data_IF_420046064700
#
_entry.id   IF_420046064700
#
_cell.length_a   1.000
_cell.length_b   1.000
_cell.length_c   1.000
_cell.angle_alpha   90.00
_cell.angle_beta   90.00
_cell.angle_gamma   90.00
#
_symmetry.space_group_name_H-M   'P 1'
#
loop_
_entity.id
_entity.type
_entity.pdbx_description
1 polymer ?
#
# COMPACT_ATOMS: atom_id res chain seq x y z
N UNK A 1 -9.71 -36.71 -17.05
CA UNK A 1 -9.97 -36.65 -15.82
C UNK A 1 -9.95 -35.33 -15.13
N UNK A 2 -11.26 -35.69 -14.65
CA UNK A 2 -12.38 -35.03 -13.88
C UNK A 2 -11.49 -34.64 -12.72
N UNK A 3 -11.10 -33.53 -12.39
CA UNK A 3 -10.42 -33.18 -11.05
C UNK A 3 -10.86 -33.18 -9.73
N UNK A 4 -12.10 -33.54 -9.57
CA UNK A 4 -13.05 -33.40 -8.29
C UNK A 4 -12.88 -32.40 -7.55
N UNK A 5 -12.51 -31.11 -7.82
CA UNK A 5 -12.58 -29.70 -7.10
C UNK A 5 -13.43 -29.51 -7.20
N UNK A 6 -14.90 -29.59 -6.18
CA UNK A 6 -16.11 -28.82 -6.44
C UNK A 6 -15.64 -27.23 -5.95
N UNK A 7 -15.27 -26.53 -7.07
CA UNK A 7 -15.26 -24.84 -7.47
C UNK A 7 -16.41 -24.20 -6.18
N UNK A 8 -16.03 -23.74 -4.91
CA UNK A 8 -16.91 -23.61 -4.24
C UNK A 8 -17.39 -22.17 -5.20
N UNK A 9 -18.93 -21.40 -4.80
CA UNK A 9 -19.64 -20.56 -5.72
C UNK A 9 -18.10 -19.27 -5.50
N UNK A 10 -18.05 -18.17 -6.40
CA UNK A 10 -17.06 -17.83 -6.02
C UNK A 10 -17.54 -16.86 -5.26
N UNK A 11 -16.87 -16.56 -3.89
CA UNK A 11 -17.35 -15.60 -3.17
C UNK A 11 -17.08 -13.79 -4.18
N UNK A 12 -17.79 -12.83 -3.76
CA UNK A 12 -17.88 -11.69 -4.30
C UNK A 12 -16.50 -11.06 -4.01
N UNK A 13 -15.80 -10.64 -4.68
CA UNK A 13 -14.81 -9.31 -4.66
C UNK A 13 -15.55 -8.57 -3.41
N UNK A 14 -14.25 -8.28 -2.26
CA UNK A 14 -14.56 -7.14 -1.60
C UNK A 14 -14.44 -6.37 -1.33
N UNK A 15 -15.73 -4.92 -1.74
CA UNK A 15 -15.76 -3.49 -1.93
C UNK A 15 -13.99 -2.78 -1.23
N UNK A 16 -13.54 -1.82 -1.30
CA UNK A 16 -13.56 -0.83 -0.45
C UNK A 16 -13.64 -0.43 0.37
N UNK A 17 -13.63 0.51 1.48
CA UNK A 17 -14.40 1.14 2.35
C UNK A 17 -14.57 2.61 1.60
N UNK A 18 -15.31 3.28 1.85
CA UNK A 18 -15.52 4.74 1.93
C UNK A 18 -14.32 5.78 2.85
N UNK A 19 -14.28 6.38 2.11
CA UNK A 19 -13.44 7.92 3.23
C UNK A 19 -13.74 7.41 4.19
N UNK A 20 -15.14 7.75 4.48
CA UNK A 20 -15.93 8.03 5.92
C UNK A 20 -15.43 6.99 6.63
N UNK A 21 -15.65 5.71 6.07
CA UNK A 21 -15.44 4.31 6.66
C UNK A 21 -14.27 4.04 7.35
N UNK A 22 -13.30 4.26 6.40
CA UNK A 22 -11.67 4.97 6.71
C UNK A 22 -11.29 5.75 7.49
N UNK A 23 -11.64 6.48 7.72
CA UNK A 23 -11.61 7.47 8.54
C UNK A 23 -11.64 6.98 10.33
N UNK A 24 -12.74 6.31 10.48
CA UNK A 24 -13.34 5.68 11.63
C UNK A 24 -12.47 4.91 12.08
N UNK A 25 -11.82 3.63 10.76
CA UNK A 25 -10.78 2.82 11.09
C UNK A 25 -9.61 3.44 11.69
N UNK A 26 -9.30 4.65 10.80
CA UNK A 26 -7.99 5.22 10.88
C UNK A 26 -7.73 5.57 12.61
N UNK A 27 -9.10 6.38 13.06
CA UNK A 27 -9.06 6.88 14.52
C UNK A 27 -9.06 5.84 15.50
N UNK A 28 -9.67 5.22 15.48
CA UNK A 28 -9.51 3.59 16.07
C UNK A 28 -7.96 3.32 16.29
N UNK A 29 -7.18 3.35 14.99
CA UNK A 29 -5.74 2.67 15.13
C UNK A 29 -4.75 4.27 15.74
N UNK A 30 -5.45 5.07 15.63
CA UNK A 30 -5.23 6.31 16.41
C UNK A 30 -4.79 6.61 17.90
N UNK A 31 -5.76 6.70 18.21
CA UNK A 31 -6.24 6.13 19.70
C UNK A 31 -5.55 5.15 20.66
N UNK A 32 -4.96 3.92 20.02
CA UNK A 32 -4.34 2.85 20.20
C UNK A 32 -3.11 3.55 20.16
N UNK A 33 -2.15 3.76 18.90
CA UNK A 33 -0.40 4.11 18.76
C UNK A 33 -0.34 5.29 19.32
N UNK A 34 -1.34 6.49 19.30
CA UNK A 34 -0.94 7.27 19.52
C UNK A 34 -0.29 8.67 18.59
N UNK A 35 -0.23 10.31 19.02
CA UNK A 35 0.20 10.83 17.78
C UNK A 35 1.27 10.67 17.58
N UNK A 36 2.40 9.71 17.94
CA UNK A 36 3.61 9.77 17.51
C UNK A 36 3.75 9.21 16.03
N UNK A 37 3.53 7.92 16.11
CA UNK A 37 3.24 7.65 14.80
C UNK A 37 1.59 7.24 14.18
N UNK A 38 0.48 7.55 15.00
CA UNK A 38 -0.98 7.95 14.64
C UNK A 38 -0.61 8.89 13.48
N UNK A 39 -0.08 9.90 13.56
CA UNK A 39 -0.22 11.29 12.87
C UNK A 39 0.84 10.58 11.43
N UNK A 40 1.47 9.27 10.82
CA UNK A 40 1.34 8.98 10.26
C UNK A 40 0.53 8.09 8.86
N UNK A 41 -1.10 7.68 9.71
CA UNK A 41 -1.94 6.83 9.33
C UNK A 41 -3.02 8.13 8.28
N UNK A 42 -2.92 9.16 8.51
CA UNK A 42 -3.33 10.07 7.52
C UNK A 42 -2.62 10.69 6.57
N UNK A 43 -1.27 9.28 6.08
CA UNK A 43 -0.58 9.86 4.75
C UNK A 43 -1.29 9.23 3.90
N UNK A 44 -1.74 9.70 2.66
CA UNK A 44 -2.48 8.84 1.19
C UNK A 44 -2.42 7.36 1.12
N UNK A 45 -1.02 7.01 1.71
CA UNK A 45 -0.57 5.56 0.70
C UNK A 45 -1.25 4.72 2.53
N UNK A 46 -1.49 5.03 3.30
CA UNK A 46 -2.29 4.29 4.62
C UNK A 46 -3.43 4.26 4.53
N UNK A 47 -4.15 5.90 4.05
CA UNK A 47 -5.34 5.64 3.63
C UNK A 47 -5.74 4.72 2.92
N UNK A 48 -5.26 4.56 1.69
CA UNK A 48 -5.73 3.68 0.47
C UNK A 48 -5.64 2.26 1.25
N UNK A 49 -5.07 1.92 1.55
CA UNK A 49 -4.29 0.43 2.30
C UNK A 49 -5.19 0.22 3.41
N UNK A 50 -5.73 1.02 4.41
CA UNK A 50 -6.63 0.96 5.52
C UNK A 50 -8.41 0.81 4.76
N UNK A 51 -8.07 1.69 3.66
CA UNK A 51 -9.37 1.54 2.53
C UNK A 51 -9.74 -0.10 2.12
N UNK A 52 -8.49 -0.95 1.92
CA UNK A 52 -8.25 -1.79 1.42
C UNK A 52 -8.43 -1.92 -0.06
N UNK A 53 -8.04 -0.73 -1.01
CA UNK A 53 -8.05 -0.32 -2.49
C UNK A 53 -6.25 -0.70 -2.61
N UNK A 54 -5.54 -0.95 -1.67
CA UNK A 54 -4.33 -1.78 -1.44
C UNK A 54 -4.60 -3.01 -0.71
N UNK A 55 -3.16 -4.36 -0.36
CA UNK A 55 -2.94 -5.08 0.29
C UNK A 55 -2.64 -4.61 0.69
N UNK A 56 -1.22 -3.48 0.85
CA UNK A 56 -0.12 -3.59 1.84
C UNK A 56 0.59 -1.81 1.33
N UNK A 57 1.30 -1.50 2.50
CA UNK A 57 1.57 -0.47 2.44
C UNK A 57 2.61 -0.37 3.56
N UNK A 58 3.75 0.42 3.58
CA UNK A 58 5.13 1.36 4.48
C UNK A 58 4.34 2.63 4.72
N UNK A 59 4.89 2.73 5.72
CA UNK A 59 4.96 4.51 6.65
C UNK A 59 6.57 4.71 6.90
N UNK A 60 7.61 5.84 6.67
CA UNK A 60 8.94 5.50 6.58
C UNK A 60 9.21 6.52 7.96
N UNK A 61 10.33 6.35 8.62
CA UNK A 61 10.62 7.27 9.67
C UNK A 61 9.79 7.17 11.27
N UNK A 62 9.24 6.09 11.57
CA UNK A 62 8.18 5.71 12.37
C UNK A 62 9.32 5.34 13.36
N UNK A 63 8.80 5.78 14.87
CA UNK A 63 9.34 5.61 15.80
C UNK A 63 8.82 4.23 16.37
N UNK A 64 10.28 3.37 16.25
CA UNK A 64 10.39 1.66 16.41
C UNK A 64 11.13 1.57 18.09
N UNK A 65 9.79 1.45 18.76
CA UNK A 65 10.72 1.54 20.24
C UNK A 65 10.04 0.28 20.78
N UNK A 66 9.97 0.04 22.15
CA UNK A 66 9.64 -1.19 23.05
C UNK A 66 7.93 -1.06 23.30
N UNK A 67 7.49 0.64 23.98
CA UNK A 67 6.54 0.88 24.12
C UNK A 67 5.21 0.85 22.79
N UNK A 68 5.83 0.96 21.40
CA UNK A 68 5.40 1.39 19.78
C UNK A 68 4.73 -0.15 19.57
N UNK A 69 5.92 -1.25 19.96
CA UNK A 69 5.67 -2.53 19.72
C UNK A 69 4.40 -3.37 20.55
N UNK A 70 4.69 -2.96 21.78
CA UNK A 70 3.76 -3.06 22.24
C UNK A 70 1.86 -2.47 22.04
N UNK A 71 1.91 -1.51 21.90
CA UNK A 71 1.06 -0.59 21.40
C UNK A 71 0.10 -1.61 19.94
N UNK A 72 1.29 -1.73 19.05
CA UNK A 72 0.81 -2.19 18.02
C UNK A 72 0.32 -3.79 18.13
N UNK A 73 1.07 -4.46 19.15
CA UNK A 73 0.49 -5.49 19.66
C UNK A 73 -1.01 -5.77 20.18
N UNK A 74 -1.36 -4.62 20.76
CA UNK A 74 -2.72 -4.58 21.66
C UNK A 74 -3.40 -4.25 20.32
N UNK A 75 -3.32 -3.05 19.60
CA UNK A 75 -3.65 -2.66 18.27
C UNK A 75 -4.40 -4.13 17.75
N UNK A 76 -3.30 -5.09 17.17
CA UNK A 76 -3.39 -5.99 16.08
C UNK A 76 -4.57 -7.06 16.61
N UNK A 77 -4.95 -7.23 18.10
CA UNK A 77 -5.42 -8.19 18.56
C UNK A 77 -7.22 -7.57 18.51
N UNK A 78 -6.95 -6.70 18.02
CA UNK A 78 -8.74 -5.67 17.38
C UNK A 78 -8.71 -5.95 15.78
N UNK A 79 -7.32 -5.47 15.14
CA UNK A 79 -7.34 -5.09 13.74
C UNK A 79 -7.76 -6.32 13.12
N UNK A 80 -6.93 -7.49 13.35
CA UNK A 80 -7.26 -8.73 12.87
C UNK A 80 -8.42 -9.49 12.35
N UNK A 81 -9.33 -8.89 13.57
CA UNK A 81 -10.52 -9.55 13.06
C UNK A 81 -11.45 -8.85 11.86
N UNK A 82 -10.02 -7.33 11.49
CA UNK A 82 -10.95 -6.88 10.57
C UNK A 82 -9.80 -6.90 9.24
N UNK A 83 -9.00 -7.88 8.83
CA UNK A 83 -8.55 -8.21 8.21
C UNK A 83 -6.96 -7.47 8.47
N UNK A 84 -6.76 -6.37 9.24
CA UNK A 84 -5.41 -5.47 9.05
C UNK A 84 -4.64 -6.01 9.89
N UNK A 85 -3.54 -5.45 10.04
CA UNK A 85 -2.16 -5.54 10.69
C UNK A 85 -1.29 -4.44 10.67
N UNK A 86 -1.08 -3.77 11.93
CA UNK A 86 0.20 -2.77 11.65
C UNK A 86 1.64 -4.04 12.10
N UNK A 87 2.86 -3.73 11.62
CA UNK A 87 3.76 -3.79 11.82
C UNK A 87 5.03 -2.86 12.19
N UNK A 88 5.48 -3.42 12.72
CA UNK A 88 7.10 -2.62 12.75
C UNK A 88 8.22 -3.33 12.15
N UNK A 89 9.22 -2.50 11.29
CA UNK A 89 10.46 -2.69 11.43
C UNK A 89 11.73 -1.98 12.00
N UNK A 90 12.61 -2.98 12.69
CA UNK A 90 13.81 -2.04 13.28
C UNK A 90 14.59 -1.72 12.47
N UNK A 91 14.98 -2.04 11.27
CA UNK A 91 16.13 -2.37 10.88
C UNK A 91 15.95 -1.36 9.91
N UNK A 92 14.16 -0.58 8.88
CA UNK A 92 14.12 0.19 7.83
C UNK A 92 13.42 1.39 8.88
N UNK A 93 13.07 1.55 10.42
CA UNK A 93 12.40 2.26 10.76
C UNK A 93 11.28 2.71 10.15
N UNK A 94 10.48 1.31 9.47
CA UNK A 94 9.31 1.58 9.46
C UNK A 94 8.13 1.08 10.06
N UNK A 95 7.25 1.84 9.67
CA UNK A 95 5.49 1.30 10.03
C UNK A 95 4.91 0.41 8.57
N UNK A 96 4.10 -0.64 9.16
CA UNK A 96 3.85 -1.43 7.96
C UNK A 96 2.50 -1.27 8.03
N UNK A 97 1.14 -1.54 6.89
CA UNK A 97 -0.17 -1.40 7.06
C UNK A 97 -0.52 -2.99 6.29
N UNK A 98 -0.79 -3.80 6.88
CA UNK A 98 -1.63 -5.25 5.79
C UNK A 98 -2.57 -5.07 5.63
N UNK A 99 -3.15 -5.31 4.73
CA UNK A 99 -5.26 -5.20 4.37
C UNK A 99 -5.51 -6.61 4.01
N UNK A 100 -5.86 -7.55 4.37
CA UNK A 100 -6.34 -9.16 4.03
C UNK A 100 -7.47 -8.75 3.01
N UNK A 101 -8.26 -7.93 3.01
CA UNK A 101 -9.15 -7.49 2.07
C UNK A 101 -8.96 -6.15 1.09
N UNK A 102 -7.72 -5.90 1.45
CA UNK A 102 -7.23 -4.94 0.11
C UNK A 102 -6.50 -6.36 -0.64
N UNK A 103 -5.52 -7.26 -0.28
CA UNK A 103 -5.14 -8.06 -1.13
C UNK A 103 -6.42 -9.20 -2.00
N UNK A 104 -7.51 -9.63 -0.86
CA UNK A 104 -7.97 -10.15 -1.85
C UNK A 104 -8.82 -9.30 -2.99
N UNK A 105 -9.41 -8.10 -3.19
CA UNK A 105 -9.46 -6.86 -3.22
C UNK A 105 -8.81 -6.91 -4.97
N UNK A 106 -7.75 -6.79 -4.56
CA UNK A 106 -6.32 -6.81 -6.31
C UNK A 106 -6.35 -7.99 -6.40
N UNK A 107 -6.47 -8.83 -5.87
CA UNK A 107 -5.98 -10.63 -6.32
C UNK A 107 -7.12 -11.15 -7.27
N UNK A 108 -8.20 -10.58 -7.27
CA UNK A 108 -9.36 -11.11 -7.71
C UNK A 108 -9.73 -10.12 -8.62
N UNK A 109 -8.66 -8.88 -9.36
CA UNK A 109 -8.96 -8.50 -10.39
C UNK A 109 -7.55 -8.52 -11.62
N UNK A 110 -6.35 -9.02 -10.59
CA UNK A 110 -5.85 -9.15 -11.56
C UNK A 110 -5.72 -10.13 -12.85
N UNK A 111 -4.79 -9.88 -14.08
CA UNK A 111 -4.89 -10.39 -14.97
C UNK A 111 -3.65 -10.83 -15.35
N UNK A 112 -2.41 -10.33 -14.50
CA UNK A 112 -0.77 -11.10 -13.92
C UNK A 112 -0.16 -12.33 -14.22
N UNK A 113 0.07 -12.45 -15.20
CA UNK A 113 0.56 -14.02 -15.53
C UNK A 113 1.41 -14.69 -13.91
N UNK A 114 1.21 -15.74 -13.61
CA UNK A 114 1.47 -16.40 -12.13
C UNK A 114 0.41 -15.76 -10.99
N UNK A 115 -0.20 -14.89 -11.13
CA UNK A 115 -1.43 -14.87 -9.94
C UNK A 115 -2.35 -16.06 -9.95
N UNK A 116 -2.68 -15.80 -8.68
CA UNK A 116 -4.50 -16.39 -8.55
C UNK A 116 -4.81 -15.69 -7.37
N UNK A 117 -6.44 -15.87 -7.26
CA UNK A 117 -7.26 -15.03 -6.22
C UNK A 117 -7.34 -15.69 -4.87
N UNK A 118 -6.53 -14.52 -3.60
CA UNK A 118 -6.42 -14.91 -2.81
C UNK A 118 -8.06 -14.82 -1.65
N UNK A 119 -8.14 -15.45 -0.66
CA UNK A 119 -8.83 -15.00 0.18
C UNK A 119 -8.49 -14.69 1.51
N UNK A 120 -9.35 -13.61 1.97
CA UNK A 120 -9.20 -13.25 3.16
C UNK A 120 -9.44 -13.88 4.68
N UNK A 121 -10.44 -14.29 4.15
CA UNK A 121 -10.61 -15.98 5.20
C UNK A 121 -9.76 -17.08 5.51
N UNK A 122 -8.89 -17.05 4.89
CA UNK A 122 -7.35 -17.61 4.76
C UNK A 122 -6.61 -17.06 5.96
N UNK A 123 -6.87 -15.52 6.43
CA UNK A 123 -5.61 -15.04 7.64
C UNK A 123 -4.33 -14.44 6.75
N UNK A 124 -3.59 -14.31 8.30
CA UNK A 124 -2.27 -14.30 7.64
C UNK A 124 -1.51 -15.23 7.48
N UNK A 125 -1.57 -16.34 7.75
CA UNK A 125 -0.86 -17.66 7.46
C UNK A 125 -1.59 -18.13 5.88
N UNK A 126 -2.88 -18.10 5.67
CA UNK A 126 -3.05 -17.92 4.05
C UNK A 126 -2.38 -17.33 2.98
N UNK A 127 -2.05 -15.54 3.53
CA UNK A 127 -1.52 -14.62 3.09
C UNK A 127 0.14 -15.46 2.49
N UNK A 128 0.53 -15.66 3.89
CA UNK A 128 1.99 -15.92 3.45
C UNK A 128 2.04 -17.23 2.62
N UNK A 129 1.30 -18.13 2.34
CA UNK A 129 1.31 -19.48 1.82
C UNK A 129 0.86 -18.87 -0.03
N UNK A 130 -0.12 -17.91 0.15
CA UNK A 130 -0.34 -17.80 -1.37
C UNK A 130 1.12 -16.80 -1.86
N UNK A 131 1.60 -15.90 -1.06
CA UNK A 131 3.07 -15.27 -1.34
C UNK A 131 4.19 -16.44 -1.94
N UNK A 132 4.38 -17.56 -0.97
CA UNK A 132 4.76 -18.65 -2.05
C UNK A 132 4.30 -19.18 -3.17
N UNK A 133 3.09 -19.68 -2.74
CA UNK A 133 2.39 -20.19 -4.33
C UNK A 133 2.53 -19.12 -5.63
N UNK A 134 2.82 -18.12 -5.53
CA UNK A 134 2.37 -17.07 -6.55
C UNK A 134 3.95 -16.64 -6.92
N UNK A 135 5.00 -17.03 -6.23
CA UNK A 135 6.83 -16.74 -6.38
C UNK A 135 6.63 -18.23 -7.59
N UNK A 136 6.63 -19.38 -6.91
CA UNK A 136 6.29 -20.50 -7.80
C UNK A 136 5.66 -20.82 -9.57
N UNK A 137 4.75 -20.14 -9.41
CA UNK A 137 3.41 -20.07 -10.27
C UNK A 137 3.79 -19.13 -11.38
N UNK A 138 4.66 -17.76 -11.17
CA UNK A 138 5.55 -16.87 -11.59
C UNK A 138 6.89 -17.32 -12.17
N UNK A 139 7.50 -18.26 -11.38
CA UNK A 139 8.44 -19.31 -12.05
C UNK A 139 8.33 -20.01 -13.10
N UNK A 140 7.26 -21.17 -12.78
CA UNK A 140 6.59 -21.43 -14.13
C UNK A 140 6.24 -21.07 -15.20
N UNK A 141 5.51 -19.65 -14.93
CA UNK A 141 5.30 -18.67 -15.81
C UNK A 141 6.28 -18.30 -17.20
N UNK A 142 7.59 -18.44 -16.01
CA UNK A 142 8.70 -17.48 -17.13
C UNK A 142 9.43 -18.97 -17.77
N UNK A 143 9.51 -20.55 -17.27
CA UNK A 143 10.13 -21.12 -17.89
C UNK A 143 9.13 -21.52 -19.00
N UNK A 144 7.75 -21.16 -19.37
CA UNK A 144 6.55 -21.59 -20.35
C UNK A 144 7.34 -20.25 -21.19
N UNK A 145 7.76 -19.48 -21.37
CA UNK A 145 8.17 -17.93 -22.38
C UNK A 145 6.76 -17.22 -22.12
N UNK A 146 6.32 -17.61 -20.84
CA UNK A 146 4.62 -16.59 -21.12
C UNK A 146 5.19 -14.75 -20.49
N UNK A 147 5.88 -14.98 -19.39
CA UNK A 147 6.44 -14.13 -19.12
C UNK A 147 8.08 -13.94 -19.64
N UNK A 148 8.70 -12.75 -19.49
CA UNK A 148 10.01 -12.59 -19.59
C UNK A 148 10.78 -12.91 -18.49
N UNK A 149 12.18 -14.07 -18.95
CA UNK A 149 13.26 -14.41 -17.69
C UNK A 149 13.59 -13.60 -16.95
N UNK A 150 13.36 -12.03 -17.60
CA UNK A 150 14.34 -11.37 -16.92
C UNK A 150 13.34 -10.46 -16.01
N UNK A 151 12.38 -10.71 -15.72
CA UNK A 151 11.16 -9.84 -14.96
C UNK A 151 11.78 -10.18 -13.35
N UNK A 152 11.93 -9.35 -12.45
CA UNK A 152 11.88 -9.60 -10.96
C UNK A 152 10.61 -9.99 -10.58
N UNK A 153 10.25 -11.38 -9.97
CA UNK A 153 8.96 -11.74 -9.55
C UNK A 153 8.80 -10.90 -8.18
N UNK A 154 9.67 -10.37 -7.29
CA UNK A 154 9.43 -9.68 -6.26
C UNK A 154 8.78 -8.43 -6.57
N UNK A 155 9.14 -7.17 -7.48
CA UNK A 155 9.21 -6.17 -8.16
C UNK A 155 7.16 -6.18 -8.32
N UNK A 156 7.28 -7.75 -8.89
CA UNK A 156 5.77 -8.12 -10.05
C UNK A 156 4.62 -8.41 -8.88
N UNK A 157 5.46 -9.11 -7.97
CA UNK A 157 4.20 -9.55 -6.72
C UNK A 157 4.39 -7.82 -5.61
N UNK A 158 5.06 -7.16 -5.48
CA UNK A 158 5.14 -5.67 -4.70
C UNK A 158 4.21 -5.20 -5.56
N UNK A 159 3.97 -4.67 -6.83
CA UNK A 159 3.22 -4.13 -7.35
C UNK A 159 1.64 -4.58 -6.98
N UNK A 160 1.31 -5.90 -7.31
CA UNK A 160 0.43 -6.36 -6.85
C UNK A 160 -0.36 -6.12 -4.85
N UNK A 161 0.83 -6.64 -4.61
CA UNK A 161 0.43 -5.81 -2.96
C UNK A 161 0.22 -4.46 -2.85
N UNK A 162 1.05 -3.65 -3.52
CA UNK A 162 0.55 -2.31 -3.41
C UNK A 162 -0.23 -1.66 -4.32
N UNK A 163 -1.19 -2.35 -4.92
CA UNK A 163 -2.73 -2.90 -5.56
C UNK A 163 -2.27 -1.90 -6.88
N UNK A 164 -0.93 -1.68 -7.56
CA UNK A 164 -0.96 -0.86 -8.98
C UNK A 164 -2.16 -1.82 -9.84
N UNK A 165 -2.61 -0.79 -10.64
CA UNK A 165 -3.41 -1.02 -11.93
C UNK A 165 -2.66 -2.67 -12.81
N UNK A 166 -2.75 -3.33 -13.26
CA UNK A 166 -2.23 -4.46 -14.12
C UNK A 166 -1.13 -3.63 -15.34
N UNK A 167 -1.86 -2.70 -16.09
CA UNK A 167 -0.49 -2.49 -16.81
C UNK A 167 0.40 -1.23 -16.29
N UNK A 168 0.12 -0.92 -15.07
CA UNK A 168 0.99 0.05 -13.88
C UNK A 168 1.95 -0.63 -13.90
N UNK A 169 1.89 -1.78 -13.04
CA UNK A 169 2.80 -2.73 -12.77
C UNK A 169 3.80 -3.65 -14.18
N UNK A 170 3.19 -3.40 -15.12
CA UNK A 170 3.77 -3.74 -16.43
C UNK A 170 4.58 -2.79 -17.05
N UNK A 171 3.96 -1.56 -16.70
CA UNK A 171 5.45 -0.46 -17.07
C UNK A 171 6.62 -0.03 -16.54
N UNK A 172 6.06 -0.38 -14.19
CA UNK A 172 6.90 0.20 -13.70
C UNK A 172 8.16 -0.93 -14.29
N UNK A 173 7.64 -2.20 -14.02
CA UNK A 173 8.67 -3.58 -14.41
C UNK A 173 9.93 -3.07 -15.81
N UNK A 174 8.47 -2.76 -16.69
CA UNK A 174 9.13 -2.17 -17.87
C UNK A 174 11.03 -1.07 -18.01
N UNK A 175 9.88 0.09 -17.00
CA UNK A 175 11.02 1.06 -16.90
C UNK A 175 12.26 0.83 -16.23
N UNK A 176 12.12 0.10 -15.27
CA UNK A 176 13.24 -0.38 -14.40
C UNK A 176 14.19 -1.59 -15.35
N UNK A 177 13.25 -2.60 -15.54
CA UNK A 177 14.49 -3.46 -17.15
C UNK A 177 14.91 -2.74 -17.68
N UNK A 178 14.70 -1.92 -18.55
CA UNK A 178 15.15 -1.14 -19.74
C UNK A 178 16.26 -0.01 -18.83
N UNK A 179 16.32 0.28 -17.73
CA UNK A 179 16.66 1.67 -17.48
C UNK A 179 16.38 2.71 -18.12
N UNK A 180 15.69 3.36 -19.18
CA UNK A 180 14.97 4.09 -19.69
C UNK A 180 14.02 5.15 -18.56
N UNK A 181 14.97 5.54 -17.85
CA UNK A 181 13.85 6.75 -16.79
C UNK A 181 13.30 7.99 -17.57
N UNK A 182 14.17 8.06 -19.08
CA UNK A 182 13.49 9.14 -19.61
C UNK A 182 12.31 8.77 -20.85
N UNK A 183 11.77 7.69 -20.69
CA UNK A 183 10.36 7.66 -20.99
C UNK A 183 9.39 8.57 -19.59
N UNK A 184 9.03 9.83 -20.10
CA UNK A 184 7.92 10.94 -19.83
C UNK A 184 7.03 9.85 -18.74
N UNK A 185 7.21 9.46 -17.67
CA UNK A 185 6.53 8.58 -17.25
C UNK A 185 5.22 9.85 -16.47
N UNK A 186 4.29 9.16 -16.26
CA UNK A 186 3.14 9.98 -15.79
C UNK A 186 2.44 9.59 -13.97
N UNK A 187 2.90 10.35 -13.11
CA UNK A 187 1.97 10.48 -12.14
C UNK A 187 0.63 10.08 -11.96
N UNK A 188 0.22 9.19 -11.13
CA UNK A 188 -1.21 8.69 -11.30
C UNK A 188 -2.13 10.12 -10.19
N UNK A 189 -1.38 11.23 -9.89
CA UNK A 189 -1.81 12.50 -9.20
C UNK A 189 -2.64 12.14 -8.21
N UNK A 190 -2.48 11.05 -7.37
CA UNK A 190 -3.71 11.08 -6.32
C UNK A 190 -3.68 11.75 -5.46
N UNK A 191 -2.71 12.30 -5.13
CA UNK A 191 -2.38 13.25 -3.56
C UNK A 191 -3.67 14.57 -4.45
N UNK A 192 -3.65 14.72 -5.44
CA UNK A 192 -4.20 16.06 -5.91
C UNK A 192 -5.43 15.93 -5.87
N UNK A 193 -6.22 15.01 -5.49
CA UNK A 193 -7.62 14.77 -5.03
C UNK A 193 -8.05 15.79 -3.78
N UNK A 194 -7.02 16.54 -2.96
CA UNK A 194 -7.26 17.27 -2.07
C UNK A 194 -5.86 17.46 -1.65
N UNK A 195 -6.42 19.33 -0.73
CA UNK A 195 -4.91 19.82 -0.46
C UNK A 195 -4.19 19.06 0.71
N UNK A 196 -4.76 18.69 1.85
CA UNK A 196 -4.21 17.94 2.40
C UNK A 196 -3.84 16.44 2.15
N UNK A 197 -4.10 15.86 1.43
CA UNK A 197 -3.22 14.78 0.74
C UNK A 197 -1.85 15.07 0.32
N UNK A 198 -1.62 16.47 -0.23
CA UNK A 198 -0.16 16.87 -0.55
C UNK A 198 0.23 17.74 0.48
N UNK A 199 -0.52 18.06 1.61
CA UNK A 199 0.12 18.67 3.03
C UNK A 199 0.54 16.97 3.61
N UNK A 200 0.18 16.28 3.49
CA UNK A 200 0.54 14.95 4.66
C UNK A 200 1.47 13.82 3.16
N UNK A 201 1.99 13.93 2.09
CA UNK A 201 2.67 13.49 1.54
C UNK A 201 3.84 12.51 1.87
N UNK A 202 3.94 11.35 2.08
CA UNK A 202 4.39 9.92 2.38
C UNK A 202 5.51 9.36 1.45
N UNK A 203 6.07 8.71 1.19
CA UNK A 203 6.49 7.69 0.24
C UNK A 203 5.27 7.46 -0.78
N UNK A 204 5.46 7.44 -1.96
CA UNK A 204 3.94 7.87 -3.14
C UNK A 204 2.66 6.78 -2.71
N UNK A 205 2.04 7.35 -2.85
CA UNK A 205 0.60 6.89 -2.61
C UNK A 205 0.41 6.45 -4.32
N UNK A 206 1.30 6.78 -4.92
CA UNK A 206 1.11 6.61 -6.54
C UNK A 206 2.05 5.51 -7.23
N UNK A 207 1.06 5.46 -8.34
CA UNK A 207 2.27 4.86 -9.15
C UNK A 207 2.33 5.46 -10.37
N UNK A 208 3.36 4.94 -11.17
CA UNK A 208 3.51 5.33 -12.62
C UNK A 208 3.16 4.22 -13.44
N UNK A 209 2.75 5.43 -14.70
CA UNK A 209 2.81 4.39 -15.77
C UNK A 209 2.83 5.31 -17.14
N UNK A 210 2.96 4.82 -18.09
CA UNK A 210 3.33 5.51 -19.54
C UNK A 210 2.15 6.06 -20.18
N UNK A 211 2.66 6.83 -20.85
CA UNK A 211 1.56 8.20 -21.47
C UNK A 211 0.65 7.12 -22.41
N UNK A 212 0.91 6.36 -23.04
CA UNK A 212 0.57 5.21 -23.83
C UNK A 212 -0.62 4.64 -22.97
N UNK A 213 0.01 4.41 -21.65
CA UNK A 213 -1.30 3.58 -21.05
C UNK A 213 -2.30 4.71 -20.31
N UNK A 214 -2.34 5.71 -20.42
CA UNK A 214 -3.64 7.04 -19.15
C UNK A 214 -4.55 6.41 -20.22
N UNK A 215 -4.84 5.80 -21.03
CA UNK A 215 -6.42 5.53 -21.42
C UNK A 215 -6.84 4.01 -20.87
N UNK A 216 -5.99 3.04 -19.99
CA UNK A 216 -6.49 2.05 -19.78
C UNK A 216 -7.10 2.31 -18.41
N UNK A 217 -8.34 1.31 -18.67
CA UNK A 217 -9.69 1.50 -17.91
C UNK A 217 -9.40 1.28 -16.93
N UNK A 218 -8.32 0.51 -16.26
CA UNK A 218 -8.47 0.38 -14.93
C UNK A 218 -7.81 1.18 -14.16
N UNK A 219 -6.39 1.75 -15.13
CA UNK A 219 -5.97 3.05 -14.26
C UNK A 219 -6.64 3.89 -14.28
N UNK A 220 -7.90 4.22 -15.02
CA UNK A 220 -9.10 4.98 -15.00
C UNK A 220 -9.70 4.64 -13.52
N UNK A 221 -9.76 3.40 -13.44
CA UNK A 221 -11.57 3.50 -12.84
C UNK A 221 -10.50 3.55 -10.86
N UNK A 222 -9.04 2.66 -10.96
CA UNK A 222 -8.26 3.16 -10.02
C UNK A 222 -8.26 4.40 -9.43
N UNK A 223 -7.40 5.43 -10.31
CA UNK A 223 -7.10 6.78 -9.88
C UNK A 223 -8.51 7.19 -9.45
N UNK A 224 -9.51 6.92 -10.12
CA UNK A 224 -11.22 8.22 -9.88
C UNK A 224 -11.66 7.65 -7.99
N UNK A 225 -11.11 5.87 -7.96
CA UNK A 225 -12.01 5.48 -6.65
C UNK A 225 -10.68 5.84 -5.50
N UNK A 226 -9.58 6.05 -6.16
CA UNK A 226 -8.32 6.59 -4.93
C UNK A 226 -8.82 7.86 -4.22
N UNK A 227 -9.10 8.79 -5.65
CA UNK A 227 -9.14 10.50 -5.47
C UNK A 227 -10.33 10.13 -4.62
N UNK A 228 -11.84 9.42 -4.92
CA UNK A 228 -12.58 9.62 -3.98
C UNK A 228 -12.42 9.23 -2.63
N UNK A 229 -11.62 7.76 -2.37
CA UNK A 229 -11.39 7.24 -1.09
C UNK A 229 -10.46 8.92 -0.36
N UNK A 230 -9.67 9.77 -1.05
CA UNK A 230 -8.84 10.03 -0.33
C UNK A 230 -9.78 11.84 -0.17
N UNK A 231 -10.62 11.81 -0.79
CA UNK A 231 -11.82 13.47 -0.91
C UNK A 231 -12.54 12.80 0.63
N UNK A 232 -12.96 12.20 0.50
CA UNK A 232 -13.95 12.11 1.58
C UNK A 232 -13.63 11.82 3.38
N UNK A 233 -12.43 10.79 2.82
CA UNK A 233 -11.46 10.62 3.77
C UNK A 233 -11.43 12.18 4.64
N UNK A 234 -10.39 12.97 3.76
CA UNK A 234 -9.90 14.90 4.36
C UNK A 234 -11.02 15.43 4.25
N UNK A 235 -12.04 14.98 3.64
CA UNK A 235 -13.56 15.92 4.46
C UNK A 235 -14.06 15.29 5.73
N UNK A 236 -13.52 14.19 6.32
CA UNK A 236 -14.22 13.84 7.53
C UNK A 236 -14.25 14.70 8.45
N UNK A 237 -15.29 14.33 9.19
CA UNK A 237 -15.65 15.23 10.58
C UNK A 237 -14.16 15.08 11.58
N UNK A 238 -13.92 13.64 11.56
CA UNK A 238 -12.33 12.89 12.41
C UNK A 238 -11.40 13.88 12.05
N UNK A 239 -11.36 13.71 11.25
CA UNK A 239 -9.63 14.16 9.98
C UNK A 239 -9.88 16.06 10.40
N UNK A 240 -11.02 16.84 10.14
CA UNK A 240 -11.16 18.00 10.35
C UNK A 240 -10.76 18.61 11.69
N UNK A 241 -11.32 17.07 12.39
CA UNK A 241 -10.73 17.57 14.38
C UNK A 241 -9.22 17.46 14.16
N UNK A 242 -8.58 16.41 13.66
CA UNK A 242 -7.09 16.12 14.53
C UNK A 242 -6.53 16.81 13.84
N UNK A 243 -6.96 17.19 12.43
CA UNK A 243 -5.48 18.41 11.94
C UNK A 243 -4.89 19.46 12.84
N UNK A 244 -6.41 19.80 13.17
CA UNK A 244 -6.26 20.82 14.33
C UNK A 244 -5.49 20.68 16.30
N UNK A 245 -5.70 19.51 16.18
CA UNK A 245 -5.27 19.23 17.50
C UNK A 245 -3.41 19.58 17.88
N UNK A 246 -3.16 19.64 18.41
CA UNK A 246 -1.99 20.35 19.17
C UNK A 246 -0.68 19.02 19.44
N UNK A 247 -1.23 18.13 19.49
CA UNK A 247 -0.54 16.97 19.85
C UNK A 247 -0.02 16.06 18.18
N UNK A 248 -1.19 16.38 17.71
CA UNK A 248 -1.17 15.23 15.83
C UNK A 248 -0.10 16.30 15.48
N UNK A 249 -0.70 17.70 15.72
CA UNK A 249 0.59 18.78 14.59
C UNK A 249 1.88 18.61 15.49
N UNK A 250 1.86 18.59 16.70
CA UNK A 250 3.69 18.33 17.07
C UNK A 250 4.30 16.93 16.52
N UNK A 251 3.71 16.21 16.27
CA UNK A 251 4.14 14.94 16.32
C UNK A 251 4.12 14.45 14.82
N UNK A 252 3.48 15.33 13.67
CA UNK A 252 3.60 15.71 12.25
C UNK A 252 4.95 16.57 12.10
N UNK A 253 4.91 17.82 12.91
CA UNK A 253 6.13 18.80 12.65
C UNK A 253 7.25 17.75 13.00
N UNK A 254 7.20 16.80 14.24
CA UNK A 254 8.83 16.28 14.67
C UNK A 254 8.73 15.08 13.37
N UNK A 255 7.79 14.44 12.82
CA UNK A 255 8.41 13.31 11.76
C UNK A 255 8.84 14.12 10.58
N UNK A 256 8.83 15.15 10.41
CA UNK A 256 9.18 15.64 9.03
C UNK A 256 10.75 16.43 9.34
N UNK A 257 10.80 16.62 10.61
CA UNK A 257 12.51 17.08 10.80
C UNK A 257 12.96 15.65 11.25
N UNK A 258 12.19 14.49 11.43
CA UNK A 258 13.46 13.58 11.25
C UNK A 258 13.16 13.10 9.83
N UNK A 259 12.85 13.09 9.12
CA UNK A 259 12.64 12.85 7.37
C UNK A 259 13.69 13.50 7.05
N UNK A 260 13.75 14.79 7.16
CA UNK A 260 14.52 15.47 6.97
C UNK A 260 16.29 15.63 7.32
N UNK A 261 16.28 15.22 8.71
CA UNK A 261 17.64 15.10 8.85
C UNK A 261 18.06 13.62 8.55
N UNK A 262 17.46 12.25 8.33
CA UNK A 262 17.50 11.71 7.57
C UNK A 262 17.86 11.70 5.67
N UNK A 263 17.66 12.54 5.19
CA UNK A 263 17.90 12.89 3.80
C UNK A 263 19.33 13.66 4.23
N UNK A 264 19.19 14.51 4.69
CA UNK A 264 20.94 15.15 5.52
C UNK A 264 21.66 14.22 5.13
N UNK A 265 21.51 13.43 5.89
CA UNK A 265 22.48 11.89 6.50
C UNK A 265 22.80 11.44 5.38
N UNK A 266 21.95 11.09 4.61
CA UNK A 266 21.69 10.22 2.88
C UNK A 266 22.78 10.91 2.13
N UNK A 267 22.52 11.97 1.79
CA UNK A 267 23.47 12.99 0.99
C UNK A 267 24.57 13.15 1.32
N UNK A 268 25.28 13.42 2.52
CA UNK A 268 26.01 13.89 3.14
C UNK A 268 27.19 12.39 2.76
N UNK A 269 26.41 11.10 3.30
CA UNK A 269 27.17 10.03 3.18
C UNK A 269 27.54 9.84 1.61
N UNK A 270 26.76 9.77 0.74
CA UNK A 270 26.93 9.82 -0.09
C UNK A 270 27.79 11.17 -1.32
N UNK A 271 28.35 12.02 -0.49
CA UNK A 271 29.16 13.25 -0.93
C UNK A 271 30.72 12.67 -0.59
N UNK A 272 30.72 11.83 0.55
CA UNK A 272 31.71 11.26 0.81
C UNK A 272 32.40 9.64 0.22
N UNK A 273 31.38 9.41 0.00
CA UNK A 273 31.87 8.01 -1.38
C UNK A 273 32.43 8.74 -3.05
N UNK A 274 31.99 9.72 -3.29
CA UNK A 274 32.42 10.59 -4.23
C UNK A 274 33.59 11.32 -4.34
#
# INVERSE_FOLDING_TARGET
MDTGFDNPKPEPTPEPLSGQETAKGISEMYEIIGPVNGCQLVEPTAVLAVAGLKGYTFLVDAIVNQEEKDNASKLNSQLEQKGLHVGYSDKLNQMTISNLRGLEYKTKRTKLPGFFPYSSNSGFSGKNRWHWEVDKRIELVKQQGVLSSDVETRIYEEAVMFGYPDQAAIDFEECLRTGDINKDLISSDIELAHPDAKKYKGPSSDFDYYPSSAKDPEIIEYISKAKQIIQDFYNSEWFVKISQDPNFIAAREAQNLRHKMRIDQLLSRRKQKS
#
